data_IF_593213205666
#
_entry.id   IF_593213205666
#
_cell.length_a   1.000
_cell.length_b   1.000
_cell.length_c   1.000
_cell.angle_alpha   90.00
_cell.angle_beta   90.00
_cell.angle_gamma   90.00
#
_symmetry.space_group_name_H-M   'P 1'
#
loop_
_entity.id
_entity.type
_entity.pdbx_description
1 polymer ?
#
# COMPACT_ATOMS: atom_id res chain seq x y z
N UNK A 1 -43.88 -12.17 -32.47
CA UNK A 1 -42.41 -11.61 -32.28
C UNK A 1 -42.90 -10.32 -31.20
N UNK A 2 -42.39 -10.65 -29.89
CA UNK A 2 -41.66 -9.38 -28.73
C UNK A 2 -40.35 -10.21 -28.09
N UNK A 3 -39.01 -10.28 -29.06
CA UNK A 3 -37.65 -10.28 -28.14
C UNK A 3 -37.66 -10.09 -26.78
N UNK A 4 -37.72 -10.31 -25.82
CA UNK A 4 -37.66 -9.46 -24.57
C UNK A 4 -35.95 -9.95 -24.30
N UNK A 5 -35.24 -8.86 -24.65
CA UNK A 5 -33.65 -8.84 -24.07
C UNK A 5 -33.75 -8.34 -22.75
N UNK A 6 -33.68 -9.86 -22.06
CA UNK A 6 -33.43 -9.62 -20.56
C UNK A 6 -31.66 -9.26 -20.47
N UNK A 7 -31.33 -8.16 -19.98
CA UNK A 7 -30.47 -7.25 -19.76
C UNK A 7 -29.90 -8.33 -18.04
N UNK A 8 -29.15 -9.23 -18.55
CA UNK A 8 -28.63 -9.75 -17.51
C UNK A 8 -27.56 -8.96 -16.78
N UNK A 9 -28.59 -8.43 -15.41
CA UNK A 9 -27.31 -7.64 -14.60
C UNK A 9 -26.60 -8.95 -14.28
N UNK A 10 -24.84 -8.09 -13.62
CA UNK A 10 -23.88 -8.56 -13.08
C UNK A 10 -24.34 -9.19 -12.25
N UNK A 11 -23.96 -10.32 -11.87
CA UNK A 11 -23.98 -10.94 -10.54
C UNK A 11 -23.31 -10.58 -9.48
N UNK A 12 -23.60 -10.30 -8.15
CA UNK A 12 -23.19 -9.27 -7.28
C UNK A 12 -22.38 -10.71 -5.94
N UNK A 13 -21.49 -10.38 -5.56
CA UNK A 13 -20.90 -11.32 -4.74
C UNK A 13 -21.64 -12.81 -4.09
N UNK A 14 -22.40 -11.86 -3.67
CA UNK A 14 -23.86 -12.91 -2.90
C UNK A 14 -24.21 -13.58 -3.95
N UNK A 15 -24.37 -13.68 -4.73
CA UNK A 15 -25.22 -14.86 -6.38
C UNK A 15 -23.80 -15.15 -6.87
N UNK A 16 -22.41 -15.14 -6.48
CA UNK A 16 -21.46 -15.70 -7.06
C UNK A 16 -21.25 -16.86 -5.43
N UNK A 17 -21.25 -16.85 -4.51
CA UNK A 17 -21.34 -17.79 -3.34
C UNK A 17 -22.35 -18.61 -3.25
N UNK A 18 -23.45 -18.48 -3.68
CA UNK A 18 -24.75 -19.21 -4.17
C UNK A 18 -24.21 -20.03 -5.44
N UNK A 19 -23.53 -19.87 -6.22
CA UNK A 19 -22.75 -20.08 -7.61
C UNK A 19 -21.83 -21.33 -7.23
N UNK A 20 -21.03 -20.86 -6.43
CA UNK A 20 -20.25 -21.93 -5.78
C UNK A 20 -20.34 -23.07 -4.64
N UNK A 21 -21.95 -22.58 -3.94
CA UNK A 21 -22.49 -24.08 -3.31
C UNK A 21 -23.03 -24.87 -3.92
N UNK A 22 -23.76 -24.29 -5.00
CA UNK A 22 -24.77 -25.43 -5.83
C UNK A 22 -23.69 -25.77 -6.74
N UNK A 23 -22.22 -26.12 -6.63
CA UNK A 23 -21.40 -27.49 -7.21
C UNK A 23 -21.74 -28.36 -8.57
N UNK A 24 -23.46 -28.38 -8.27
CA UNK A 24 -23.68 -29.18 -9.72
C UNK A 24 -22.61 -28.06 -11.05
N UNK A 25 -22.12 -28.58 -11.99
CA UNK A 25 -21.45 -28.27 -13.15
C UNK A 25 -22.08 -26.93 -13.72
N UNK A 26 -21.49 -26.10 -13.11
CA UNK A 26 -21.23 -24.59 -14.01
C UNK A 26 -21.48 -24.80 -15.39
N UNK A 27 -22.08 -24.24 -16.08
CA UNK A 27 -22.24 -24.20 -17.51
C UNK A 27 -21.51 -22.92 -18.04
N UNK A 28 -20.60 -23.53 -19.10
CA UNK A 28 -19.73 -22.86 -19.99
C UNK A 28 -19.80 -21.16 -19.38
N UNK A 29 -20.47 -21.12 -20.10
CA UNK A 29 -21.12 -19.38 -20.37
C UNK A 29 -21.35 -18.73 -18.18
N UNK A 30 -21.44 -19.55 -18.06
CA UNK A 30 -21.78 -19.13 -16.31
C UNK A 30 -20.48 -18.92 -15.69
N UNK A 31 -19.33 -20.20 -15.77
CA UNK A 31 -18.15 -20.46 -15.57
C UNK A 31 -17.03 -18.55 -16.00
N UNK A 32 -17.45 -18.29 -17.07
CA UNK A 32 -16.46 -17.42 -17.96
C UNK A 32 -17.40 -16.17 -17.35
N UNK A 33 -18.68 -15.90 -17.35
CA UNK A 33 -19.34 -14.29 -16.19
C UNK A 33 -18.78 -14.76 -15.04
N UNK A 34 -18.83 -15.51 -14.14
CA UNK A 34 -18.21 -15.56 -12.77
C UNK A 34 -16.46 -15.07 -12.75
N UNK A 35 -15.80 -15.50 -13.73
CA UNK A 35 -14.18 -14.98 -13.99
C UNK A 35 -13.98 -13.83 -14.28
N UNK A 36 -15.28 -13.10 -15.16
CA UNK A 36 -14.73 -11.63 -15.40
C UNK A 36 -15.06 -11.13 -14.25
N UNK A 37 -15.99 -11.23 -13.50
CA UNK A 37 -17.09 -10.61 -12.34
C UNK A 37 -16.00 -10.43 -10.98
N UNK A 38 -15.58 -11.85 -10.93
CA UNK A 38 -14.30 -12.17 -10.03
C UNK A 38 -13.11 -11.07 -10.72
N UNK A 39 -12.74 -10.83 -11.80
CA UNK A 39 -11.95 -9.71 -12.71
C UNK A 39 -12.27 -8.20 -12.24
N UNK A 40 -13.50 -7.96 -12.31
CA UNK A 40 -13.92 -6.71 -12.41
C UNK A 40 -13.85 -6.01 -10.93
N UNK A 41 -14.13 -7.00 -10.06
CA UNK A 41 -14.53 -6.96 -8.62
C UNK A 41 -13.37 -6.53 -8.05
N UNK A 42 -12.02 -7.29 -8.52
CA UNK A 42 -11.07 -7.67 -7.77
C UNK A 42 -9.87 -6.03 -8.20
N UNK A 43 -10.16 -6.01 -9.44
CA UNK A 43 -9.55 -4.62 -10.07
C UNK A 43 -10.08 -3.33 -9.51
N UNK A 44 -11.23 -3.46 -9.45
CA UNK A 44 -12.33 -2.11 -8.17
C UNK A 44 -11.71 -2.08 -7.06
N UNK A 45 -11.93 -3.35 -6.24
CA UNK A 45 -11.51 -3.87 -4.78
C UNK A 45 -9.92 -2.79 -4.78
N UNK A 46 -9.11 -3.49 -5.36
CA UNK A 46 -7.68 -3.22 -5.54
C UNK A 46 -6.99 -1.81 -5.36
N UNK A 47 -8.13 -1.27 -6.72
CA UNK A 47 -7.89 0.18 -7.48
C UNK A 47 -8.21 1.17 -5.98
N UNK A 48 -9.17 0.92 -5.40
CA UNK A 48 -9.52 1.30 -4.02
C UNK A 48 -8.72 1.36 -2.68
N UNK A 49 -8.34 0.11 -2.26
CA UNK A 49 -7.28 -0.18 -1.36
C UNK A 49 -6.01 0.90 -1.90
N UNK A 50 -5.42 0.56 -2.73
CA UNK A 50 -4.11 1.08 -3.85
C UNK A 50 -4.09 2.77 -3.62
N UNK A 51 -4.89 3.24 -4.30
CA UNK A 51 -5.27 4.70 -4.03
C UNK A 51 -5.42 4.89 -2.47
N UNK A 52 -6.60 4.63 -1.52
CA UNK A 52 -6.20 5.26 -0.34
C UNK A 52 -4.75 4.97 0.50
N UNK A 53 -4.16 3.92 0.16
CA UNK A 53 -2.76 3.78 0.81
C UNK A 53 -1.56 4.80 0.37
N UNK A 54 -1.85 4.82 -1.41
CA UNK A 54 -1.14 6.61 -2.01
C UNK A 54 -1.45 7.77 -1.33
N UNK A 55 -2.68 8.03 -1.17
CA UNK A 55 -3.46 9.35 -0.55
C UNK A 55 -2.42 8.80 1.11
N UNK A 56 -2.70 8.34 2.25
CA UNK A 56 -2.06 8.01 3.42
C UNK A 56 -0.44 8.37 3.33
N UNK A 57 0.13 7.83 2.23
CA UNK A 57 1.41 7.90 2.24
C UNK A 57 1.50 9.24 2.03
N UNK A 58 1.48 10.18 0.74
CA UNK A 58 1.66 11.19 0.50
C UNK A 58 0.81 12.34 1.36
N UNK A 59 0.17 12.24 2.35
CA UNK A 59 -0.34 12.69 3.30
C UNK A 59 0.52 12.93 4.45
N UNK A 60 0.93 11.50 4.58
CA UNK A 60 2.06 11.20 5.85
C UNK A 60 3.39 12.36 5.19
N UNK A 61 3.79 12.25 4.28
CA UNK A 61 5.13 12.45 3.38
C UNK A 61 5.12 13.95 3.71
N UNK A 62 3.47 14.76 3.27
CA UNK A 62 3.56 16.60 3.09
C UNK A 62 3.32 16.77 5.20
N UNK A 63 3.14 15.63 5.39
CA UNK A 63 3.24 16.37 7.44
C UNK A 63 4.74 15.96 7.68
N UNK A 64 5.82 15.43 7.13
CA UNK A 64 6.92 14.89 7.36
C UNK A 64 7.49 16.39 7.08
N UNK A 65 7.34 16.62 5.44
CA UNK A 65 7.81 18.39 4.67
C UNK A 65 7.58 18.84 6.29
N UNK A 66 6.46 19.36 6.27
CA UNK A 66 5.78 20.34 7.65
C UNK A 66 6.42 20.68 8.62
N UNK A 67 6.95 19.24 9.06
CA UNK A 67 7.84 19.06 10.21
C UNK A 67 9.47 19.63 10.06
N UNK A 68 9.68 19.20 8.80
CA UNK A 68 11.22 20.10 8.67
C UNK A 68 10.92 21.43 8.14
N UNK A 69 9.99 22.02 7.56
CA UNK A 69 9.79 23.46 7.96
C UNK A 69 9.61 24.21 8.79
N UNK A 70 9.02 23.62 9.86
CA UNK A 70 8.45 23.85 11.25
C UNK A 70 9.92 24.07 11.49
N UNK A 71 10.45 22.57 11.93
CA UNK A 71 12.02 22.76 12.92
C UNK A 71 13.05 23.79 11.94
N UNK A 72 13.28 24.33 10.66
CA UNK A 72 13.87 25.16 9.93
C UNK A 72 13.33 26.57 10.65
N UNK A 73 11.81 26.96 10.91
CA UNK A 73 11.53 28.36 11.44
C UNK A 73 11.93 28.75 12.78
N UNK A 74 11.77 27.42 13.30
CA UNK A 74 11.30 27.46 15.02
C UNK A 74 12.12 26.03 15.90
N UNK A 75 13.58 25.97 15.59
CA UNK A 75 14.18 25.27 15.83
C UNK A 75 13.57 24.64 17.72
N UNK A 76 13.12 23.75 17.76
CA UNK A 76 13.05 22.93 19.25
C UNK A 76 12.00 23.39 19.85
N UNK A 77 10.89 24.22 19.20
CA UNK A 77 10.12 24.40 19.90
C UNK A 77 8.82 23.63 19.54
N UNK A 78 8.51 22.13 18.98
CA UNK A 78 7.86 21.68 18.94
C UNK A 78 8.16 20.12 20.32
N UNK A 79 7.85 19.90 21.08
CA UNK A 79 8.15 19.04 22.42
C UNK A 79 8.37 17.93 22.02
N UNK A 80 8.72 17.71 20.74
CA UNK A 80 8.53 16.41 19.84
C UNK A 80 10.28 16.40 19.55
N UNK A 81 10.56 17.57 19.58
CA UNK A 81 12.39 17.65 19.02
C UNK A 81 12.89 18.72 19.81
N UNK A 82 12.02 18.88 21.26
CA UNK A 82 13.11 19.57 22.63
C UNK A 82 13.83 18.97 22.90
N UNK A 83 13.47 17.42 23.10
CA UNK A 83 13.91 16.34 23.45
C UNK A 83 15.51 15.68 23.09
N UNK A 84 15.44 16.45 21.48
CA UNK A 84 16.38 15.83 20.58
C UNK A 84 17.63 16.81 20.67
N UNK A 85 17.45 17.94 21.32
CA UNK A 85 18.29 19.14 21.20
C UNK A 85 19.64 19.15 21.52
N UNK A 86 19.49 18.52 23.10
CA UNK A 86 20.99 18.06 23.38
C UNK A 86 21.70 16.80 22.84
N UNK A 87 21.00 15.78 21.64
CA UNK A 87 21.97 14.80 21.30
C UNK A 87 21.87 15.55 19.39
N UNK A 88 21.09 16.53 18.81
CA UNK A 88 20.71 15.99 17.38
C UNK A 88 21.05 17.50 17.24
N UNK A 89 21.54 18.12 16.44
CA UNK A 89 21.77 19.38 15.21
C UNK A 89 20.05 19.49 14.47
N UNK A 90 19.69 20.46 14.85
CA UNK A 90 18.37 20.66 14.08
C UNK A 90 18.34 20.60 12.38
N UNK A 91 19.46 20.76 11.49
CA UNK A 91 20.00 20.54 10.27
C UNK A 91 20.06 18.96 10.24
N UNK A 92 20.15 17.85 11.16
CA UNK A 92 20.10 16.60 10.75
C UNK A 92 18.61 15.97 11.03
N UNK A 93 18.22 16.49 11.75
CA UNK A 93 16.32 16.37 11.95
C UNK A 93 15.75 16.54 10.92
N UNK A 94 15.85 17.93 10.54
CA UNK A 94 15.19 18.25 9.14
C UNK A 94 15.41 16.97 7.98
N UNK A 95 16.66 17.00 7.96
CA UNK A 95 17.97 16.21 6.92
C UNK A 95 16.67 14.82 6.88
N UNK A 96 16.68 14.31 8.11
CA UNK A 96 15.69 12.60 8.04
C UNK A 96 14.06 13.07 8.11
N UNK A 97 13.92 13.93 8.26
CA UNK A 97 12.27 14.18 7.88
C UNK A 97 12.11 14.49 6.29
N UNK A 98 13.24 14.97 5.69
CA UNK A 98 13.15 14.93 4.35
C UNK A 98 13.46 13.61 3.71
N UNK A 99 14.30 13.17 4.15
CA UNK A 99 14.48 11.35 3.66
C UNK A 99 13.19 10.81 3.88
N UNK A 100 12.72 10.67 5.08
CA UNK A 100 11.22 10.32 5.36
C UNK A 100 10.26 10.43 3.92
N UNK A 101 10.19 11.81 4.41
CA UNK A 101 9.16 12.43 2.90
C UNK A 101 9.32 11.80 1.96
N UNK A 102 10.42 11.74 1.20
CA UNK A 102 10.83 10.97 -0.05
C UNK A 102 10.52 9.52 -0.11
N UNK A 103 10.75 8.87 1.34
CA UNK A 103 10.51 7.41 0.77
C UNK A 103 8.98 7.10 1.10
N UNK A 104 8.48 8.07 1.79
CA UNK A 104 6.73 7.69 2.01
C UNK A 104 5.93 8.38 0.28
N UNK A 105 6.53 9.14 -0.12
CA UNK A 105 6.23 9.63 -1.78
C UNK A 105 6.75 8.39 -2.39
N UNK A 106 7.68 7.72 -2.54
CA UNK A 106 8.42 6.83 -3.42
C UNK A 106 6.98 5.21 -3.04
N UNK A 107 7.04 5.47 -1.60
CA UNK A 107 5.64 4.36 -1.43
C UNK A 107 4.52 4.76 -2.08
N UNK A 108 3.99 5.78 -2.12
CA UNK A 108 2.96 6.44 -2.30
C UNK A 108 2.85 6.04 -4.24
N UNK A 109 3.90 6.47 -4.70
CA UNK A 109 4.42 5.86 -6.30
C UNK A 109 4.62 4.34 -6.57
N UNK A 110 5.41 3.62 -5.50
CA UNK A 110 5.09 2.12 -6.10
C UNK A 110 3.64 1.58 -5.88
N UNK A 111 2.71 1.64 -5.03
CA UNK A 111 1.36 1.48 -5.09
C UNK A 111 0.58 1.15 -6.38
N UNK A 112 0.86 2.70 -6.69
CA UNK A 112 -0.25 3.35 -8.09
C UNK A 112 0.95 2.63 -9.43
N UNK A 113 1.66 1.59 -9.36
CA UNK A 113 1.86 0.97 -10.32
C UNK A 113 3.08 1.66 -11.74
N UNK A 114 3.50 2.19 -10.93
CA UNK A 114 4.46 2.80 -11.16
C UNK A 114 5.99 2.41 -11.60
N UNK A 115 6.10 0.85 -11.54
CA UNK A 115 7.22 0.01 -11.59
C UNK A 115 8.18 -0.33 -10.37
N UNK A 116 8.54 -1.40 -10.54
CA UNK A 116 9.47 -1.76 -9.00
C UNK A 116 10.87 -1.13 -8.88
N UNK A 117 11.04 -0.22 -10.04
CA UNK A 117 12.42 1.04 -9.10
C UNK A 117 12.07 1.44 -8.03
N UNK A 118 10.52 2.19 -7.85
CA UNK A 118 9.87 2.87 -6.55
C UNK A 118 9.99 1.83 -5.16
N UNK A 119 10.25 0.47 -5.02
CA UNK A 119 10.43 0.02 -4.14
C UNK A 119 11.50 -0.13 -3.54
N UNK A 120 12.63 -0.08 -4.39
CA UNK A 120 14.15 -0.03 -4.03
C UNK A 120 14.46 1.25 -3.68
N UNK A 121 13.72 2.61 -4.06
CA UNK A 121 13.69 3.45 -3.34
C UNK A 121 12.99 3.84 -2.57
N UNK A 122 11.72 3.34 -2.38
CA UNK A 122 11.07 3.63 -0.98
C UNK A 122 11.70 2.85 0.35
N UNK A 123 12.11 1.73 0.07
CA UNK A 123 13.35 0.81 0.96
C UNK A 123 14.19 1.10 1.38
N UNK A 124 14.96 2.04 0.76
CA UNK A 124 16.43 2.77 0.87
C UNK A 124 16.32 4.06 1.85
N UNK A 125 14.99 4.62 1.05
CA UNK A 125 14.73 5.90 1.98
C UNK A 125 13.85 5.82 3.28
N UNK A 126 13.02 4.33 3.67
CA UNK A 126 12.45 4.10 4.76
C UNK A 126 13.72 3.21 5.59
N UNK A 127 14.72 2.90 5.27
CA UNK A 127 15.92 2.03 5.95
C UNK A 127 16.71 3.17 6.72
N UNK A 128 16.91 3.84 5.79
CA UNK A 128 18.37 5.43 6.38
C UNK A 128 17.64 5.67 7.45
N UNK A 129 16.17 6.51 7.63
CA UNK A 129 15.82 7.04 8.91
C UNK A 129 15.85 6.21 10.22
N UNK A 130 15.25 4.77 9.83
CA UNK A 130 15.00 4.13 10.97
C UNK A 130 16.20 3.78 11.43
N UNK A 131 17.40 3.19 10.96
CA UNK A 131 18.31 3.21 11.26
C UNK A 131 19.45 3.87 12.01
N UNK A 132 18.89 5.43 11.42
CA UNK A 132 19.42 6.87 12.29
C UNK A 132 18.86 6.48 13.34
N UNK A 133 17.65 7.05 13.66
CA UNK A 133 17.01 6.89 14.54
C UNK A 133 17.02 6.11 15.89
N UNK A 134 17.59 4.84 15.57
CA UNK A 134 17.10 3.36 16.34
C UNK A 134 18.79 3.69 16.83
N UNK A 135 19.53 4.20 16.08
CA UNK A 135 21.24 4.38 16.42
C UNK A 135 21.30 5.56 17.41
N UNK A 136 20.57 6.61 17.11
CA UNK A 136 20.38 7.70 18.15
C UNK A 136 19.76 7.19 19.33
N UNK A 137 18.60 6.70 19.18
CA UNK A 137 17.64 6.61 20.64
C UNK A 137 18.53 5.18 21.22
N UNK A 138 19.15 4.29 20.70
CA UNK A 138 19.93 3.76 21.80
C UNK A 138 21.62 4.20 22.60
N UNK A 139 21.88 5.48 22.17
CA UNK A 139 22.42 5.94 23.32
C UNK A 139 21.45 6.74 24.46
N UNK A 140 20.23 6.76 24.21
CA UNK A 140 19.76 6.98 25.52
C UNK A 140 19.83 6.46 26.63
N UNK A 141 19.72 6.73 27.82
CA UNK A 141 19.53 6.22 29.21
C UNK A 141 17.94 5.37 29.32
N UNK A 142 17.22 6.51 28.51
CA UNK A 142 15.47 6.10 28.35
C UNK A 142 15.17 5.87 27.67
N UNK A 143 14.85 5.06 27.01
CA UNK A 143 14.05 4.84 25.31
C UNK A 143 12.85 5.60 25.58
N UNK A 144 13.18 6.99 24.34
CA UNK A 144 11.87 7.97 24.54
C UNK A 144 10.71 7.26 23.64
N UNK A 145 9.93 6.61 24.03
CA UNK A 145 8.57 5.56 23.44
C UNK A 145 7.65 6.46 22.30
N UNK A 146 7.64 7.99 23.08
CA UNK A 146 6.59 9.30 22.50
C UNK A 146 7.17 9.49 21.27
N UNK A 147 8.33 9.11 21.13
CA UNK A 147 9.00 9.09 19.57
C UNK A 147 9.03 8.27 18.63
N UNK A 148 8.89 6.67 19.23
CA UNK A 148 8.96 5.18 18.41
C UNK A 148 8.43 5.78 17.42
N UNK A 149 7.70 6.63 16.75
CA UNK A 149 6.67 6.52 15.37
C UNK A 149 8.21 7.29 14.77
N UNK A 150 9.19 8.10 14.63
CA UNK A 150 10.35 8.65 13.84
C UNK A 150 10.53 7.40 12.96
N UNK A 151 11.80 5.63 13.99
CA UNK A 151 11.56 4.87 12.95
C UNK A 151 10.83 4.55 12.13
N UNK A 152 10.09 3.93 13.11
CA UNK A 152 8.89 3.18 12.66
C UNK A 152 7.84 3.19 11.52
N UNK A 153 7.67 4.69 11.56
CA UNK A 153 6.73 4.79 10.32
C UNK A 153 6.84 4.68 9.11
N UNK A 154 8.31 4.98 8.66
CA UNK A 154 8.42 4.30 6.90
C UNK A 154 8.71 3.25 6.84
N UNK A 155 9.75 2.06 7.73
CA UNK A 155 9.69 1.11 7.78
C UNK A 155 8.27 0.15 7.35
N UNK A 156 7.13 0.81 8.53
CA UNK A 156 5.83 0.06 8.86
C UNK A 156 5.00 0.33 7.69
N UNK A 157 5.02 1.70 6.63
CA UNK A 157 4.46 1.97 5.45
C UNK A 157 4.79 1.30 4.50
N UNK A 158 6.37 0.88 4.15
CA UNK A 158 6.62 0.50 2.81
C UNK A 158 6.31 -0.92 3.05
N UNK A 159 6.63 -1.74 4.45
CA UNK A 159 6.46 -3.18 4.30
C UNK A 159 4.64 -3.18 3.94
N UNK A 160 3.62 -2.31 4.51
CA UNK A 160 2.39 -2.40 4.44
C UNK A 160 1.98 -2.24 2.89
N UNK A 161 2.55 -1.26 2.02
CA UNK A 161 2.94 -0.70 0.79
C UNK A 161 3.06 -2.33 -0.22
N UNK A 162 4.14 -2.75 0.41
CA UNK A 162 5.17 -4.20 -0.34
C UNK A 162 3.62 -5.59 -0.09
N UNK A 163 3.47 -5.18 1.01
CA UNK A 163 2.06 -6.49 1.10
C UNK A 163 1.36 -6.11 0.40
N UNK A 164 0.59 -5.20 0.55
CA UNK A 164 -0.64 -5.09 -0.64
C UNK A 164 -0.21 -5.32 -2.08
N UNK A 165 0.37 -4.74 -2.55
CA UNK A 165 0.81 -4.91 -3.79
C UNK A 165 0.92 -6.04 -4.23
N UNK A 166 1.80 -6.97 -3.81
CA UNK A 166 2.34 -8.29 -3.81
C UNK A 166 0.55 -8.93 -3.49
N UNK A 167 0.16 -9.06 -2.47
CA UNK A 167 -1.07 -9.48 -2.75
C UNK A 167 -2.26 -9.13 -3.51
N UNK A 168 -1.94 -8.33 -4.07
CA UNK A 168 -3.00 -7.51 -5.86
C UNK A 168 -2.20 -8.13 -6.86
N UNK A 169 -0.96 -8.71 -6.99
CA UNK A 169 -0.18 -9.14 -7.91
C UNK A 169 -0.66 -10.38 -8.29
N UNK A 170 -0.53 -11.30 -6.63
CA UNK A 170 -0.62 -12.93 -6.64
C UNK A 170 -2.32 -12.76 -7.41
N UNK A 171 -3.15 -12.22 -6.40
CA UNK A 171 -4.63 -12.63 -6.65
C UNK A 171 -4.58 -12.14 -8.18
N UNK A 172 -3.84 -11.36 -8.94
CA UNK A 172 -4.09 -11.23 -10.54
C UNK A 172 -3.75 -12.47 -11.17
N UNK A 173 -2.82 -13.14 -11.11
CA UNK A 173 -2.24 -14.44 -11.69
C UNK A 173 -2.94 -15.20 -11.36
N UNK A 174 -3.26 -15.24 -9.78
CA UNK A 174 -4.37 -16.54 -9.48
C UNK A 174 -5.87 -16.64 -10.36
N UNK A 175 -6.04 -15.48 -10.62
CA UNK A 175 -7.72 -15.04 -11.32
C UNK A 175 -7.12 -15.66 -13.27
N UNK A 176 -6.00 -15.43 -13.39
CA UNK A 176 -5.29 -15.58 -14.93
C UNK A 176 -4.84 -17.05 -14.89
N UNK A 177 -4.56 -17.49 -14.04
CA UNK A 177 -4.69 -19.04 -13.74
C UNK A 177 -5.60 -20.23 -14.48
N UNK A 178 -6.71 -19.70 -13.27
CA UNK A 178 -8.27 -19.80 -13.43
C UNK A 178 -8.64 -19.94 -14.83
N UNK A 179 -8.46 -18.80 -15.23
CA UNK A 179 -8.91 -18.10 -17.00
C UNK A 179 -8.19 -19.37 -17.91
N UNK A 180 -6.70 -19.97 -17.59
CA UNK A 180 -6.02 -21.02 -18.61
C UNK A 180 -6.68 -22.06 -18.57
N UNK A 181 -6.99 -22.91 -16.93
CA UNK A 181 -7.32 -24.31 -16.79
C UNK A 181 -9.02 -24.38 -17.40
N UNK A 182 -9.87 -23.19 -17.70
CA UNK A 182 -11.23 -22.69 -18.40
C UNK A 182 -10.97 -23.67 -20.22
N UNK A 183 -10.06 -22.57 -20.30
CA UNK A 183 -9.55 -22.53 -22.03
C UNK A 183 -8.86 -24.26 -22.50
N UNK A 184 -7.93 -24.34 -21.72
CA UNK A 184 -7.42 -25.82 -21.78
C UNK A 184 -7.97 -26.77 -22.17
N UNK A 185 -9.64 -26.54 -20.64
CA UNK A 185 -10.27 -27.99 -20.74
C UNK A 185 -11.04 -27.84 -21.96
N UNK A 186 -11.30 -26.09 -22.60
CA UNK A 186 -11.98 -26.29 -23.95
C UNK A 186 -11.13 -26.28 -25.04
N UNK A 187 -9.70 -26.82 -25.28
CA UNK A 187 -9.14 -27.32 -26.32
C UNK A 187 -8.95 -28.99 -25.77
N UNK A 188 -9.59 -29.93 -25.25
CA UNK A 188 -9.39 -30.88 -25.26
C UNK A 188 -10.73 -31.70 -25.42
#
# INVERSE_FOLDING_TARGET
MSSVTTLRSRPTMADIDTMLEDSRYLDETQQELLVDTLRAENERIHGVYRNALATLCAALAAVFVYLAVHQVLYPYMAETHAFLSSAVSSTHIVSMHLVAAVGLFASALYITRMGDAWLAISLLFAALPALYWSYKFSAFVTYPTHIIWLPGTNAAMCAITWYVKRGCEQLENDVSELRSYMYAYKGA
#
